data_IF_637774916913
#
_entry.id   IF_637774916913
#
_cell.length_a   1.000
_cell.length_b   1.000
_cell.length_c   1.000
_cell.angle_alpha   90.00
_cell.angle_beta   90.00
_cell.angle_gamma   90.00
#
_symmetry.space_group_name_H-M   'P 1'
#
loop_
_entity.id
_entity.type
_entity.pdbx_description
1 polymer ?
#
# COMPACT_ATOMS: atom_id res chain seq x y z
N UNK A 1 -5.22 26.53 -8.31
CA UNK A 1 -5.42 26.89 -7.15
C UNK A 1 -3.55 26.63 -7.16
N UNK A 2 -2.81 26.30 -8.04
CA UNK A 2 -1.43 26.27 -8.28
C UNK A 2 -0.46 27.97 -8.55
N UNK A 3 -1.41 28.28 -8.91
CA UNK A 3 -1.18 30.25 -8.78
C UNK A 3 -0.70 30.66 -7.58
N UNK A 4 -1.50 30.38 -7.21
CA UNK A 4 -1.12 31.03 -5.36
C UNK A 4 -0.17 30.88 -4.87
N UNK A 5 0.21 29.24 -4.65
CA UNK A 5 1.55 28.19 -4.46
C UNK A 5 2.72 29.17 -4.85
N UNK A 6 2.45 28.97 -6.05
CA UNK A 6 4.00 29.78 -7.31
C UNK A 6 4.55 31.18 -6.95
N UNK A 7 3.38 31.97 -6.39
CA UNK A 7 3.06 33.56 -6.08
C UNK A 7 4.51 33.46 -4.83
N UNK A 8 4.29 32.58 -3.65
CA UNK A 8 4.61 32.41 -2.59
C UNK A 8 6.44 32.07 -2.62
N UNK A 9 7.37 32.99 -3.40
CA UNK A 9 8.45 32.46 -3.84
C UNK A 9 9.47 32.41 -2.90
N UNK A 10 9.01 32.90 -2.00
CA UNK A 10 10.44 33.28 -0.39
C UNK A 10 10.04 32.67 0.70
N UNK A 11 8.30 32.42 0.94
CA UNK A 11 8.15 31.96 2.46
C UNK A 11 7.31 30.80 2.45
N UNK A 12 7.37 30.24 3.58
CA UNK A 12 7.04 29.22 3.81
C UNK A 12 5.66 28.93 3.66
N UNK A 13 4.64 28.32 2.86
CA UNK A 13 3.40 28.16 2.60
C UNK A 13 2.98 26.41 3.46
N UNK A 14 1.91 26.30 3.88
CA UNK A 14 1.42 25.48 3.97
C UNK A 14 -0.32 25.40 2.95
N UNK A 15 0.02 24.64 2.67
CA UNK A 15 -2.44 24.17 2.10
C UNK A 15 -2.57 23.43 3.20
N UNK A 16 -3.63 23.85 3.00
CA UNK A 16 -4.83 23.00 3.78
C UNK A 16 -5.94 23.14 3.55
N UNK A 17 -6.93 21.52 3.35
CA UNK A 17 -7.95 22.01 2.92
C UNK A 17 -8.89 21.45 4.24
N UNK A 18 -10.12 22.57 4.13
CA UNK A 18 -11.11 22.37 5.42
C UNK A 18 -11.69 21.18 5.05
N UNK A 19 -11.85 20.15 6.25
CA UNK A 19 -12.62 18.98 6.63
C UNK A 19 -13.56 19.06 7.48
N UNK A 20 -14.70 18.70 7.78
CA UNK A 20 -15.58 18.41 8.63
C UNK A 20 -15.31 18.51 9.82
N UNK A 21 -13.92 17.76 10.48
CA UNK A 21 -13.69 16.96 11.39
C UNK A 21 -12.24 17.87 11.82
N UNK A 22 -11.69 19.25 10.96
CA UNK A 22 -10.83 19.52 11.15
C UNK A 22 -9.86 20.29 9.46
N UNK A 23 -8.67 20.08 9.61
CA UNK A 23 -7.78 20.99 8.95
C UNK A 23 -6.85 19.24 8.35
N UNK A 24 -6.96 19.27 6.48
CA UNK A 24 -6.54 18.19 6.09
C UNK A 24 -5.35 18.90 5.33
N UNK A 25 -4.15 18.35 5.86
CA UNK A 25 -3.04 18.91 5.41
C UNK A 25 -3.01 18.17 3.81
N UNK A 26 -2.58 19.34 2.19
CA UNK A 26 -2.21 18.86 1.29
C UNK A 26 -0.79 18.46 1.02
N UNK A 27 -0.20 19.77 1.23
CA UNK A 27 1.08 20.23 0.57
C UNK A 27 1.72 21.70 1.03
N UNK A 28 3.57 21.59 1.20
CA UNK A 28 4.03 22.60 1.97
C UNK A 28 5.05 23.16 1.02
N UNK A 29 5.46 23.95 0.76
CA UNK A 29 6.12 24.71 0.28
C UNK A 29 7.31 25.53 1.47
N UNK A 30 9.08 24.44 1.65
CA UNK A 30 9.31 24.35 2.66
C UNK A 30 9.47 23.74 3.55
N UNK A 31 9.82 23.70 4.57
CA UNK A 31 10.03 22.66 5.93
C UNK A 31 8.70 22.83 6.48
N UNK A 32 8.51 21.55 6.76
CA UNK A 32 7.24 20.67 7.70
C UNK A 32 7.64 20.48 8.50
N UNK A 33 8.45 20.32 9.47
CA UNK A 33 9.29 19.86 10.81
C UNK A 33 7.90 20.78 11.89
N UNK A 34 7.74 21.88 11.84
CA UNK A 34 6.73 22.57 12.38
C UNK A 34 5.36 22.03 12.65
N UNK A 35 4.97 21.32 11.22
CA UNK A 35 3.81 20.90 11.10
C UNK A 35 3.59 19.53 11.98
N UNK A 36 4.85 18.69 12.37
CA UNK A 36 4.58 17.40 12.43
C UNK A 36 4.04 17.31 14.23
N UNK A 37 4.17 18.40 14.91
CA UNK A 37 3.21 18.28 16.22
C UNK A 37 1.92 18.30 16.02
N UNK A 38 1.52 18.99 15.21
CA UNK A 38 -0.18 19.27 14.64
C UNK A 38 -0.32 18.06 13.80
N UNK A 39 -0.16 17.03 13.40
CA UNK A 39 0.09 15.86 12.98
C UNK A 39 -1.36 15.23 14.31
N UNK A 40 -2.46 14.95 13.43
CA UNK A 40 -3.17 13.99 14.65
C UNK A 40 -2.66 12.76 14.81
N UNK A 41 -2.26 13.30 16.47
CA UNK A 41 -2.02 11.59 16.90
C UNK A 41 -3.25 10.92 17.25
N UNK A 42 -3.00 9.39 17.40
CA UNK A 42 -3.89 8.46 17.19
C UNK A 42 -5.06 8.35 18.73
N UNK A 43 -5.25 9.93 19.20
CA UNK A 43 -6.53 9.43 20.28
C UNK A 43 -7.49 10.27 20.14
N UNK A 44 -7.78 11.36 18.51
CA UNK A 44 -8.84 12.06 18.46
C UNK A 44 -9.34 11.75 17.00
N UNK A 45 -8.54 11.43 15.92
CA UNK A 45 -9.33 11.41 14.33
C UNK A 45 -9.60 10.42 14.52
N UNK A 46 -11.11 10.27 13.39
CA UNK A 46 -11.15 9.23 12.61
C UNK A 46 -10.50 9.04 11.69
N UNK A 47 -10.36 7.08 11.60
CA UNK A 47 -9.16 7.13 10.76
C UNK A 47 -10.13 6.78 9.14
N UNK A 48 -9.01 7.04 8.18
CA UNK A 48 -9.79 7.46 6.81
C UNK A 48 -9.76 5.97 6.43
N UNK A 49 -11.21 5.74 5.61
CA UNK A 49 -10.95 4.24 4.99
C UNK A 49 -10.58 4.19 3.62
N UNK A 50 -10.10 3.13 2.87
CA UNK A 50 -9.65 3.07 1.93
C UNK A 50 -10.59 3.87 0.63
N UNK A 51 -11.74 3.74 0.43
CA UNK A 51 -12.71 4.80 -0.37
C UNK A 51 -12.18 6.30 -0.32
N UNK A 52 -12.56 6.59 1.04
CA UNK A 52 -12.42 8.15 1.18
C UNK A 52 -10.94 8.37 0.79
N UNK A 53 -9.91 7.58 1.83
CA UNK A 53 -8.16 7.54 0.95
C UNK A 53 -8.25 8.28 -0.63
N UNK A 54 -8.86 6.82 -1.48
CA UNK A 54 -8.61 7.50 -2.75
C UNK A 54 -9.39 8.14 -3.43
N UNK A 55 -10.51 9.02 -2.69
CA UNK A 55 -11.13 9.88 -3.51
C UNK A 55 -10.35 11.14 -3.07
N UNK A 56 -10.17 11.59 -1.76
CA UNK A 56 -8.99 12.84 -0.97
C UNK A 56 -8.00 13.14 -1.78
N UNK A 57 -7.12 11.99 -2.07
CA UNK A 57 -5.84 12.01 -2.88
C UNK A 57 -6.00 13.00 -3.99
N UNK A 58 -6.72 13.04 -4.68
CA UNK A 58 -6.72 13.54 -6.44
C UNK A 58 -5.65 14.77 -5.98
N UNK A 59 -5.85 16.04 -5.41
CA UNK A 59 -5.41 16.57 -5.12
C UNK A 59 -4.31 17.20 -4.74
N UNK A 60 -3.33 16.08 -4.42
CA UNK A 60 -1.69 15.58 -3.93
C UNK A 60 -1.46 14.57 -4.76
N UNK A 61 -0.52 15.39 -5.79
CA UNK A 61 -0.01 14.51 -7.29
C UNK A 61 1.16 13.84 -6.32
N UNK A 62 1.66 14.00 -5.28
CA UNK A 62 2.35 12.63 -4.19
C UNK A 62 1.52 12.47 -2.96
N UNK A 63 1.28 11.53 -3.05
CA UNK A 63 0.70 10.63 -1.60
C UNK A 63 1.53 9.38 -1.00
N UNK A 64 1.80 9.88 0.25
CA UNK A 64 3.24 8.71 0.90
C UNK A 64 2.28 7.92 2.29
N UNK A 65 2.48 6.19 1.64
CA UNK A 65 2.36 5.37 2.85
C UNK A 65 3.28 4.79 3.00
N UNK A 66 3.90 5.13 4.58
CA UNK A 66 4.83 4.28 5.45
C UNK A 66 4.38 3.91 6.59
N UNK A 67 4.58 2.77 6.38
CA UNK A 67 4.11 1.54 7.34
C UNK A 67 5.28 0.33 8.07
N UNK A 68 4.99 -0.20 9.36
CA UNK A 68 5.64 -1.52 8.94
C UNK A 68 5.85 -2.64 8.04
N UNK A 69 6.59 -3.46 8.33
CA UNK A 69 6.49 -4.60 7.20
C UNK A 69 5.26 -5.68 7.60
N UNK A 70 4.34 -5.92 6.26
CA UNK A 70 3.27 -6.86 6.98
C UNK A 70 2.50 -6.26 7.02
N UNK A 71 2.56 -4.70 6.89
CA UNK A 71 1.00 -3.92 7.26
C UNK A 71 -0.21 -3.57 6.06
N UNK A 72 0.26 -4.72 5.18
CA UNK A 72 -0.90 -4.64 4.17
C UNK A 72 -0.32 -3.55 2.85
N UNK A 73 0.60 -2.76 2.48
CA UNK A 73 1.21 -1.83 2.08
C UNK A 73 1.03 -2.06 0.41
N UNK A 74 1.75 -3.24 0.17
CA UNK A 74 1.09 -3.56 -0.94
C UNK A 74 0.29 -4.11 -1.77
N UNK A 75 -0.80 -4.60 -0.57
CA UNK A 75 -2.07 -4.91 -0.88
C UNK A 75 -3.04 -3.94 -1.11
N UNK A 76 -3.09 -2.92 -0.59
CA UNK A 76 -3.63 -1.72 -0.48
C UNK A 76 -3.13 -1.27 -2.09
N UNK A 77 -2.13 -0.81 -2.13
CA UNK A 77 -1.59 -0.41 -3.52
C UNK A 77 -2.86 -1.17 -4.87
N UNK A 78 -2.25 -2.64 -4.86
CA UNK A 78 -2.97 -3.56 -5.71
C UNK A 78 -4.55 -3.46 -5.56
N UNK A 79 -4.93 -3.25 -4.50
CA UNK A 79 -6.58 -2.74 -4.39
C UNK A 79 -6.61 -1.43 -5.29
N UNK A 80 -5.87 -0.60 -4.73
CA UNK A 80 -5.60 1.40 -5.42
C UNK A 80 -6.08 0.62 -7.02
N UNK A 81 -4.80 0.46 -7.68
CA UNK A 81 -4.79 -0.19 -8.44
C UNK A 81 -5.98 -0.74 -9.55
N UNK A 82 -7.01 -1.61 -8.54
CA UNK A 82 -7.36 -2.40 -9.37
C UNK A 82 -9.52 -1.21 -9.21
N UNK A 83 -9.02 -0.35 -8.21
CA UNK A 83 -10.65 0.43 -8.04
C UNK A 83 -10.22 1.92 -8.92
N UNK A 84 -9.18 2.19 -9.57
CA UNK A 84 -9.22 3.63 -9.80
C UNK A 84 -9.31 3.61 -11.24
N UNK A 85 -10.38 4.37 -11.41
CA UNK A 85 -10.68 4.69 -12.99
C UNK A 85 -9.39 5.44 -13.85
N UNK A 86 -8.44 5.54 -13.63
CA UNK A 86 -7.44 6.48 -13.59
C UNK A 86 -6.28 5.65 -14.29
N UNK A 87 -5.69 4.92 -15.58
CA UNK A 87 -4.89 3.86 -16.26
C UNK A 87 -3.53 4.09 -15.12
N UNK A 88 -3.50 2.75 -14.45
CA UNK A 88 -2.47 2.81 -13.37
C UNK A 88 -1.29 1.72 -13.88
N UNK A 89 0.12 2.62 -13.70
CA UNK A 89 1.40 2.13 -13.69
C UNK A 89 1.83 1.59 -12.43
N UNK A 90 1.86 -0.09 -11.89
CA UNK A 90 2.88 -0.14 -10.68
C UNK A 90 4.04 -0.47 -10.96
N UNK A 91 5.46 0.59 -10.18
CA UNK A 91 6.69 0.26 -11.01
C UNK A 91 7.10 -0.27 -9.22
N UNK A 92 7.77 -1.12 -9.68
CA UNK A 92 8.74 -2.12 -8.33
C UNK A 92 9.65 -1.50 -8.52
N UNK A 93 10.26 -0.41 -7.62
CA UNK A 93 11.57 0.04 -8.15
C UNK A 93 12.66 -1.16 -8.14
N UNK A 94 12.87 -2.05 -7.20
CA UNK A 94 13.71 -2.88 -7.24
C UNK A 94 13.99 -3.81 -8.32
N UNK A 95 12.80 -4.24 -9.08
CA UNK A 95 12.92 -4.49 -10.51
C UNK A 95 13.61 -3.81 -11.60
N UNK A 96 13.66 -2.66 -11.85
CA UNK A 96 14.35 -1.53 -12.75
C UNK A 96 15.34 -0.82 -12.11
N UNK A 97 16.34 -1.72 -10.99
CA UNK A 97 17.60 -1.44 -10.52
C UNK A 97 18.27 -1.07 -11.65
N UNK A 98 18.89 -1.50 -12.53
CA UNK A 98 19.59 -1.57 -13.81
C UNK A 98 19.34 -0.33 -14.80
N UNK A 99 17.83 0.33 -14.79
CA UNK A 99 17.60 1.89 -15.28
C UNK A 99 17.42 2.96 -14.61
N UNK A 100 17.96 2.85 -13.26
CA UNK A 100 17.95 3.29 -12.19
C UNK A 100 19.95 4.21 -12.19
N UNK A 101 20.51 2.62 -12.19
CA UNK A 101 22.16 2.58 -12.24
C UNK A 101 22.48 3.64 -13.08
N UNK A 102 21.87 3.55 -14.44
CA UNK A 102 22.40 4.70 -15.57
C UNK A 102 22.04 5.98 -15.39
N UNK A 103 21.60 6.59 -14.37
CA UNK A 103 21.14 7.70 -13.39
C UNK A 103 20.48 8.55 -14.33
N UNK A 104 19.93 7.83 -15.48
CA UNK A 104 18.60 8.60 -16.27
C UNK A 104 17.76 9.10 -15.44
N UNK A 105 17.53 10.58 -15.76
CA UNK A 105 16.58 11.82 -15.19
C UNK A 105 15.46 12.11 -15.67
N UNK A 106 15.50 11.85 -17.51
CA UNK A 106 14.82 12.04 -18.47
C UNK A 106 13.83 11.37 -17.99
N UNK A 107 12.38 12.55 -18.21
CA UNK A 107 11.24 11.65 -18.05
C UNK A 107 10.50 11.14 -18.92
N UNK A 108 10.19 11.49 -20.54
CA UNK A 108 9.88 11.01 -21.55
C UNK A 108 10.67 9.40 -21.82
N UNK A 109 12.06 9.46 -21.31
CA UNK A 109 12.45 8.03 -21.41
C UNK A 109 11.76 7.15 -20.48
N UNK A 110 12.05 7.77 -19.46
CA UNK A 110 10.99 6.71 -18.09
C UNK A 110 9.61 6.68 -18.07
N UNK A 111 9.32 7.33 -18.74
CA UNK A 111 7.55 7.21 -19.14
C UNK A 111 7.97 5.77 -20.51
N UNK A 112 8.39 5.90 -21.56
CA UNK A 112 8.68 5.17 -22.47
C UNK A 112 9.25 4.12 -22.06
N UNK A 113 10.43 3.43 -21.00
CA UNK A 113 10.62 2.44 -20.65
C UNK A 113 9.72 1.94 -19.67
N UNK A 114 8.84 2.33 -18.89
CA UNK A 114 8.03 1.74 -18.12
C UNK A 114 6.86 1.40 -18.45
N UNK A 115 6.08 1.85 -19.30
CA UNK A 115 5.31 1.49 -20.17
C UNK A 115 5.61 0.42 -21.20
N UNK A 116 7.08 0.82 -22.04
CA UNK A 116 7.19 -0.37 -22.67
C UNK A 116 7.46 -2.00 -21.95
N UNK A 117 7.73 -1.63 -20.55
CA UNK A 117 7.88 -2.65 -19.45
C UNK A 117 6.89 -3.36 -19.30
N UNK A 118 5.49 -2.38 -18.58
CA UNK A 118 4.45 -2.17 -18.43
C UNK A 118 3.48 -3.44 -19.46
N UNK A 119 3.72 -3.27 -20.71
CA UNK A 119 2.75 -3.10 -21.94
C UNK A 119 3.43 -3.85 -22.76
N UNK A 120 4.20 -5.03 -22.72
CA UNK A 120 5.52 -6.12 -23.98
C UNK A 120 4.72 -6.65 -24.90
N UNK A 121 3.73 -6.60 -24.68
CA UNK A 121 2.94 -7.79 -25.54
C UNK A 121 1.13 -6.62 -26.07
N UNK A 122 1.51 -5.51 -26.04
CA UNK A 122 0.39 -4.56 -26.69
C UNK A 122 0.35 -4.30 -28.13
N UNK A 123 -1.13 -4.23 -28.52
CA UNK A 123 -1.27 -4.61 -30.16
C UNK A 123 -1.10 -2.65 -30.50
N UNK A 124 -1.18 -2.25 -31.55
CA UNK A 124 -1.09 -1.22 -31.82
C UNK A 124 -1.92 0.05 -31.45
N UNK A 125 -3.24 -0.41 -31.45
CA UNK A 125 -4.02 0.64 -30.50
C UNK A 125 -4.03 0.43 -29.08
N UNK A 126 -3.75 -0.56 -27.91
CA UNK A 126 -3.24 -0.57 -26.88
C UNK A 126 -2.32 0.96 -26.66
N UNK A 127 -1.33 0.73 -27.60
CA UNK A 127 -0.12 1.50 -27.72
C UNK A 127 -0.69 2.61 -27.99
N UNK A 128 -1.09 3.44 -28.98
CA UNK A 128 -1.80 4.58 -29.47
C UNK A 128 -2.68 5.16 -28.54
N UNK A 129 -3.27 4.46 -27.23
CA UNK A 129 -4.19 4.67 -26.14
C UNK A 129 -3.52 4.91 -25.20
N UNK A 130 -2.27 4.43 -24.91
CA UNK A 130 -1.56 4.63 -23.67
C UNK A 130 -0.72 6.12 -24.18
N UNK A 131 -0.23 6.36 -25.05
CA UNK A 131 0.33 7.51 -25.81
C UNK A 131 -0.60 8.90 -25.78
N UNK A 132 -2.00 8.72 -26.05
CA UNK A 132 -2.87 9.87 -25.81
C UNK A 132 -2.86 9.67 -24.58
N UNK A 133 -2.61 8.68 -23.39
CA UNK A 133 -2.78 9.16 -21.65
C UNK A 133 -1.45 9.53 -21.01
N UNK A 134 -0.47 9.36 -21.76
CA UNK A 134 0.70 10.11 -21.18
C UNK A 134 0.69 11.46 -21.79
N UNK A 135 0.32 11.70 -22.81
CA UNK A 135 0.11 13.40 -23.35
C UNK A 135 -0.57 13.83 -22.29
N UNK A 136 -1.68 13.41 -22.36
CA UNK A 136 -2.72 14.23 -21.46
C UNK A 136 -2.33 14.31 -19.45
N UNK A 137 -1.66 13.41 -19.69
CA UNK A 137 -1.31 13.34 -17.81
C UNK A 137 -1.80 12.27 -16.94
N UNK A 138 -3.07 11.72 -18.03
CA UNK A 138 -3.86 10.73 -16.78
C UNK A 138 -3.32 9.55 -16.43
N UNK A 139 -1.97 9.28 -16.11
CA UNK A 139 -1.54 8.18 -15.95
C UNK A 139 -1.17 8.35 -14.34
N UNK A 140 -2.05 7.32 -13.71
CA UNK A 140 -1.31 7.29 -12.07
C UNK A 140 0.04 6.03 -11.94
N UNK A 141 1.04 6.75 -11.60
CA UNK A 141 2.16 5.99 -11.09
C UNK A 141 2.20 5.49 -9.27
N UNK A 142 1.81 4.29 -9.26
CA UNK A 142 2.27 3.48 -8.06
C UNK A 142 4.24 2.89 -7.71
N UNK A 143 4.25 3.39 -6.81
CA UNK A 143 5.94 3.20 -6.10
C UNK A 143 5.60 2.47 -5.47
N UNK A 144 6.11 0.72 -5.17
CA UNK A 144 5.86 -0.18 -4.15
C UNK A 144 7.30 -0.54 -4.18
N UNK A 145 7.70 -0.03 -2.84
CA UNK A 145 8.51 -0.83 -1.93
C UNK A 145 10.34 0.47 -2.27
N UNK A 146 10.06 1.30 -1.88
CA UNK A 146 11.05 2.44 -1.89
C UNK A 146 12.28 1.98 -0.94
N UNK A 147 11.73 1.27 0.17
CA UNK A 147 12.98 0.99 1.31
C UNK A 147 13.64 -0.45 0.54
N UNK A 148 13.22 -0.98 -0.77
CA UNK A 148 13.74 -1.89 -1.02
C UNK A 148 15.26 -1.66 -2.47
N UNK A 149 15.34 -0.72 -2.69
CA UNK A 149 16.45 0.01 -2.99
C UNK A 149 17.52 0.51 -2.61
N UNK A 150 18.97 0.37 -3.03
CA UNK A 150 20.09 0.92 -2.99
C UNK A 150 20.31 2.31 -3.10
N UNK A 151 21.42 2.94 -1.95
CA UNK A 151 20.41 4.46 -1.85
C UNK A 151 20.85 5.28 -2.85
N UNK A 152 21.99 5.12 -3.60
CA UNK A 152 21.96 5.68 -5.16
C UNK A 152 20.93 5.46 -6.12
N UNK A 153 20.26 4.35 -5.94
CA UNK A 153 19.48 4.39 -6.87
C UNK A 153 17.92 5.64 -6.55
N UNK A 154 17.61 5.47 -5.30
CA UNK A 154 16.90 6.17 -4.63
C UNK A 154 16.75 7.68 -5.03
N UNK A 155 18.23 8.68 -4.69
CA UNK A 155 18.22 9.84 -5.09
C UNK A 155 17.73 9.86 -6.78
N UNK A 156 17.83 9.05 -7.25
CA UNK A 156 17.60 8.81 -8.82
C UNK A 156 15.96 8.74 -8.92
N UNK A 157 15.80 8.07 -8.47
CA UNK A 157 13.87 7.68 -8.38
C UNK A 157 13.21 8.92 -7.58
N UNK A 158 13.69 9.53 -6.63
CA UNK A 158 13.31 10.67 -5.92
C UNK A 158 13.37 11.35 -7.05
N UNK A 159 14.17 11.94 -7.76
CA UNK A 159 14.40 13.12 -9.12
C UNK A 159 12.92 13.04 -9.85
N UNK A 160 12.83 11.23 -10.40
CA UNK A 160 12.29 11.03 -11.38
C UNK A 160 10.68 11.37 -10.65
N UNK A 161 10.40 10.99 -9.52
CA UNK A 161 9.40 11.62 -8.57
C UNK A 161 8.87 13.09 -9.17
N UNK A 162 10.24 14.02 -8.26
CA UNK A 162 9.81 15.07 -8.63
C UNK A 162 9.18 15.36 -9.61
N UNK A 163 10.15 15.12 -10.61
CA UNK A 163 9.74 15.66 -11.63
C UNK A 163 8.14 15.20 -12.57
N UNK A 164 8.17 13.86 -12.13
CA UNK A 164 6.35 13.30 -12.78
C UNK A 164 5.45 14.05 -12.29
N UNK A 165 5.92 14.83 -10.71
CA UNK A 165 5.03 15.50 -10.10
C UNK A 165 4.57 16.93 -10.53
N UNK A 166 5.91 17.82 -11.05
CA UNK A 166 6.13 18.58 -11.77
C UNK A 166 5.31 18.49 -13.15
N UNK A 167 5.22 17.34 -14.05
CA UNK A 167 4.61 16.95 -14.99
C UNK A 167 2.83 17.44 -15.24
N UNK A 168 2.66 17.03 -13.70
CA UNK A 168 1.06 16.74 -13.44
C UNK A 168 0.82 14.96 -12.97
N UNK A 169 1.41 14.38 -13.33
CA UNK A 169 1.18 12.61 -12.80
C UNK A 169 0.70 13.05 -11.61
N UNK A 170 -0.31 11.84 -11.12
CA UNK A 170 -0.59 11.66 -9.63
C UNK A 170 0.21 10.42 -9.62
N UNK A 171 0.60 10.58 -7.65
CA UNK A 171 1.53 9.24 -7.58
C UNK A 171 1.39 8.91 -6.10
N UNK A 172 1.42 7.35 -6.37
CA UNK A 172 1.28 6.76 -4.83
C UNK A 172 2.85 6.22 -4.53
N UNK A 173 3.09 6.62 -3.38
CA UNK A 173 4.90 5.93 -2.68
C UNK A 173 4.60 5.16 -1.00
N UNK A 174 4.99 3.80 -1.56
CA UNK A 174 5.00 3.20 -0.46
C UNK A 174 6.53 2.65 -0.10
N UNK A 175 6.65 2.80 1.77
CA UNK A 175 7.71 2.37 1.97
C UNK A 175 7.81 2.25 3.35
N UNK A 176 9.13 1.46 4.37
CA UNK A 176 9.33 1.04 5.48
C UNK A 176 9.27 2.73 5.92
N UNK A 177 9.20 2.58 7.32
CA UNK A 177 9.06 3.79 8.53
C UNK A 177 10.35 4.56 8.47
N UNK A 178 11.43 3.94 8.12
CA UNK A 178 12.32 4.48 8.47
C UNK A 178 13.20 5.55 6.99
N UNK A 179 12.35 5.33 6.06
CA UNK A 179 12.35 6.30 4.69
C UNK A 179 11.26 7.71 5.17
N UNK A 180 10.51 7.71 6.09
CA UNK A 180 9.55 8.34 6.07
C UNK A 180 9.96 9.48 6.11
N UNK A 181 10.86 10.14 6.79
CA UNK A 181 11.40 11.43 7.07
C UNK A 181 12.31 12.09 6.20
N UNK A 182 12.83 10.97 5.30
CA UNK A 182 13.62 10.74 4.16
C UNK A 182 12.37 11.97 2.82
N UNK A 183 11.17 11.36 2.87
CA UNK A 183 10.62 11.38 2.04
C UNK A 183 9.44 12.60 1.53
N UNK A 184 9.22 12.58 3.61
CA UNK A 184 8.53 13.57 3.71
C UNK A 184 9.51 14.95 3.42
N UNK A 185 9.88 15.05 3.80
CA UNK A 185 11.29 16.29 3.63
C UNK A 185 11.09 16.49 2.17
N UNK A 186 12.01 15.34 1.40
CA UNK A 186 12.30 15.60 0.08
C UNK A 186 10.94 16.14 -0.61
N UNK A 187 9.46 15.91 -0.39
CA UNK A 187 8.46 15.99 -1.38
C UNK A 187 7.43 17.55 -0.81
N UNK A 188 8.59 17.95 0.66
CA UNK A 188 7.16 18.41 1.15
C UNK A 188 5.80 17.99 1.83
N UNK A 189 5.82 16.81 2.15
CA UNK A 189 4.46 16.10 2.25
C UNK A 189 4.22 15.25 3.03
N UNK A 190 3.57 15.23 4.28
CA UNK A 190 3.32 14.19 5.37
C UNK A 190 3.04 12.51 4.52
N UNK A 191 3.03 11.69 5.15
CA UNK A 191 3.38 10.52 5.23
C UNK A 191 1.97 9.80 5.61
N UNK A 192 0.81 9.36 5.49
CA UNK A 192 0.41 8.41 5.79
C UNK A 192 1.10 7.26 6.55
N UNK A 193 -0.37 6.11 7.62
CA UNK A 193 0.25 5.13 7.98
C UNK A 193 -0.48 4.18 7.90
N UNK A 194 -0.62 3.34 7.69
CA UNK A 194 -1.39 2.43 7.44
C UNK A 194 -1.70 1.79 9.41
N UNK A 195 -2.84 1.48 10.31
CA UNK A 195 -2.85 1.04 11.16
C UNK A 195 -3.08 -0.44 11.56
N UNK A 196 -2.88 -0.88 12.88
CA UNK A 196 -3.15 -2.57 12.91
C UNK A 196 -4.54 -2.55 12.84
N UNK A 197 -4.55 -3.74 12.69
CA UNK A 197 -6.43 -4.05 12.47
C UNK A 197 -6.59 -4.56 14.33
N UNK A 198 -7.94 -3.51 14.44
CA UNK A 198 -8.26 -3.87 16.07
C UNK A 198 -9.13 -5.20 16.00
N UNK A 199 -9.76 -5.08 17.38
CA UNK A 199 -10.45 -6.42 17.16
C UNK A 199 -11.13 -6.88 16.72
N UNK A 200 -12.37 -6.32 16.12
CA UNK A 200 -13.33 -6.29 15.15
C UNK A 200 -13.06 -6.83 13.81
N UNK A 201 -12.10 -5.55 13.07
CA UNK A 201 -11.19 -6.41 11.58
C UNK A 201 -10.62 -7.21 12.21
N UNK A 202 -9.91 -8.08 12.72
CA UNK A 202 -9.61 -8.97 12.85
C UNK A 202 -10.36 -10.25 13.14
N UNK A 203 -11.54 -9.79 13.73
CA UNK A 203 -12.33 -10.87 13.47
C UNK A 203 -12.89 -11.64 12.40
N UNK A 204 -13.25 -10.36 11.87
CA UNK A 204 -13.86 -9.89 10.76
C UNK A 204 -12.75 -10.97 9.23
N UNK A 205 -11.96 -10.37 9.21
CA UNK A 205 -10.77 -11.45 8.48
C UNK A 205 -10.94 -12.79 9.13
N UNK A 206 -10.54 -13.34 10.20
CA UNK A 206 -10.20 -14.26 9.86
C UNK A 206 -11.43 -15.38 9.57
N UNK A 207 -12.99 -14.65 9.87
CA UNK A 207 -13.98 -15.07 9.45
C UNK A 207 -13.87 -15.57 8.08
N UNK A 208 -14.00 -14.52 7.62
CA UNK A 208 -13.82 -14.40 6.09
C UNK A 208 -13.00 -15.50 4.95
N UNK A 209 -11.71 -15.54 5.78
CA UNK A 209 -10.06 -16.25 5.54
C UNK A 209 -10.41 -17.34 5.51
N UNK A 210 -11.23 -18.62 6.79
CA UNK A 210 -11.34 -19.43 7.22
C UNK A 210 -12.51 -19.52 6.53
N UNK A 211 -13.59 -19.05 6.07
CA UNK A 211 -15.11 -19.17 5.62
C UNK A 211 -15.99 -20.36 6.36
N UNK A 212 -16.01 -20.23 7.38
CA UNK A 212 -16.30 -21.04 8.79
C UNK A 212 -17.52 -20.43 9.79
N UNK A 213 -18.30 -20.23 10.05
CA UNK A 213 -19.42 -19.77 10.88
C UNK A 213 -19.65 -20.79 12.33
N UNK A 214 -20.49 -20.01 13.12
CA UNK A 214 -20.83 -20.37 14.21
C UNK A 214 -19.77 -21.15 15.66
N UNK A 215 -20.01 -22.19 15.74
CA UNK A 215 -19.25 -22.61 16.98
C UNK A 215 -18.10 -23.22 16.38
N UNK A 216 -17.90 -23.40 15.11
CA UNK A 216 -16.43 -23.92 14.69
C UNK A 216 -15.48 -22.88 15.22
N UNK A 217 -16.01 -21.51 13.90
CA UNK A 217 -15.41 -20.46 14.38
C UNK A 217 -14.84 -19.90 15.59
N UNK A 218 -15.84 -19.67 16.87
CA UNK A 218 -15.43 -19.74 17.89
C UNK A 218 -13.94 -20.25 18.53
N UNK A 219 -14.13 -21.79 18.62
CA UNK A 219 -13.30 -22.62 18.47
C UNK A 219 -11.78 -22.48 18.05
N UNK A 220 -11.80 -22.27 16.56
CA UNK A 220 -10.90 -22.30 15.77
C UNK A 220 -10.20 -19.96 16.42
N UNK A 221 -10.90 -19.32 16.77
CA UNK A 221 -10.84 -18.31 16.95
C UNK A 221 -10.00 -18.16 18.85
N UNK A 222 -10.61 -19.06 19.89
CA UNK A 222 -9.83 -19.54 20.84
C UNK A 222 -8.29 -19.77 20.48
N UNK A 223 -8.81 -20.82 19.70
CA UNK A 223 -7.45 -21.51 19.57
C UNK A 223 -5.83 -20.39 19.15
N UNK A 224 -6.53 -19.79 18.28
CA UNK A 224 -5.61 -18.99 17.46
C UNK A 224 -5.44 -17.70 19.05
N UNK A 225 -5.53 -17.18 19.65
CA UNK A 225 -5.81 -16.34 20.49
C UNK A 225 -4.78 -16.77 21.93
N UNK A 226 -5.05 -18.25 22.31
CA UNK A 226 -4.73 -18.82 23.00
C UNK A 226 -3.20 -18.98 23.03
N UNK A 227 -3.23 -19.71 21.34
CA UNK A 227 -1.47 -19.63 20.96
C UNK A 227 -0.88 -18.35 21.42
N UNK A 228 -1.11 -17.46 20.98
CA UNK A 228 -0.56 -15.78 21.13
C UNK A 228 -0.66 -15.41 22.08
N UNK A 229 -1.20 -15.64 23.36
CA UNK A 229 -1.09 -15.48 24.93
C UNK A 229 0.46 -15.79 25.74
N UNK A 230 0.23 -16.98 24.09
CA UNK A 230 1.50 -17.50 24.86
C UNK A 230 3.51 -16.68 24.68
N UNK A 231 3.25 -15.88 23.52
CA UNK A 231 4.34 -15.22 23.39
C UNK A 231 4.03 -14.02 24.09
N UNK A 232 5.36 -13.03 24.96
CA UNK A 232 5.83 -11.54 25.14
C UNK A 232 5.27 -10.73 24.25
N UNK A 233 4.41 -10.17 25.13
CA UNK A 233 3.76 -8.60 23.76
C UNK A 233 3.02 -8.77 23.02
N UNK A 234 1.79 -9.21 23.23
CA UNK A 234 0.46 -9.93 22.43
C UNK A 234 0.06 -8.67 21.36
N UNK A 235 0.75 -8.16 20.80
CA UNK A 235 -0.11 -7.03 19.77
C UNK A 235 0.29 -7.37 18.17
N UNK A 236 0.25 -9.12 17.86
CA UNK A 236 0.75 -9.50 16.91
C UNK A 236 -0.36 -9.93 16.06
N UNK A 237 -1.75 -9.89 16.68
CA UNK A 237 -2.52 -9.85 15.67
C UNK A 237 -3.14 -8.64 14.64
N UNK A 238 -2.72 -7.20 15.05
CA UNK A 238 -2.80 -5.99 14.41
C UNK A 238 -2.19 -6.40 13.28
N UNK A 239 -1.05 -7.03 12.91
CA UNK A 239 -0.15 -7.01 11.53
C UNK A 239 -1.03 -8.09 10.77
N UNK A 240 -1.44 -7.86 10.05
CA UNK A 240 -2.05 -8.53 8.55
C UNK A 240 -1.44 -9.39 8.30
N UNK A 241 0.00 -9.70 8.34
CA UNK A 241 1.22 -10.57 7.33
C UNK A 241 0.63 -11.53 8.83
N UNK A 242 0.67 -11.38 9.91
CA UNK A 242 0.64 -12.14 10.91
C UNK A 242 -0.98 -13.02 11.19
N UNK A 243 -1.55 -12.43 11.35
CA UNK A 243 -2.64 -13.13 11.01
C UNK A 243 -3.13 -14.00 9.97
N UNK A 244 -2.69 -13.52 8.85
CA UNK A 244 -2.42 -14.33 7.56
C UNK A 244 -1.94 -15.37 7.91
N UNK A 245 -0.29 -15.40 8.53
CA UNK A 245 0.12 -16.99 8.94
C UNK A 245 -0.69 -17.60 9.69
N UNK A 246 -1.17 -17.67 10.78
CA UNK A 246 -1.93 -18.02 12.17
C UNK A 246 -3.42 -19.03 10.85
N UNK A 247 -4.06 -17.67 10.55
CA UNK A 247 -4.97 -18.74 9.51
C UNK A 247 -4.61 -19.28 8.44
N UNK A 248 -3.28 -19.61 7.90
CA UNK A 248 -3.11 -20.28 6.66
C UNK A 248 -2.82 -21.34 7.25
N UNK A 249 -1.81 -21.72 8.50
CA UNK A 249 -2.04 -23.02 9.54
C UNK A 249 -3.50 -23.65 10.13
N UNK A 250 -4.45 -23.11 9.94
CA UNK A 250 -5.54 -23.23 10.43
C UNK A 250 -6.17 -24.04 9.24
N UNK A 251 -6.13 -23.26 8.07
CA UNK A 251 -6.60 -23.87 6.99
C UNK A 251 -6.17 -25.67 6.60
N UNK A 252 -5.00 -25.82 6.49
CA UNK A 252 -3.99 -27.32 6.18
C UNK A 252 -4.08 -27.61 6.90
N UNK A 253 -4.55 -27.57 8.03
CA UNK A 253 -4.69 -28.83 9.51
C UNK A 253 -6.28 -29.26 9.33
N UNK A 254 -7.21 -27.93 8.48
CA UNK A 254 -8.20 -28.99 8.41
C UNK A 254 -8.30 -29.86 7.39
N UNK A 255 -7.88 -29.57 6.20
CA UNK A 255 -7.54 -30.04 4.86
C UNK A 255 -6.78 -31.30 5.34
N UNK A 256 -5.72 -31.76 5.91
CA UNK A 256 -5.08 -32.75 6.78
C UNK A 256 -6.28 -33.53 7.49
N UNK A 257 -7.26 -33.19 7.92
CA UNK A 257 -8.14 -33.68 8.94
C UNK A 257 -9.65 -34.38 7.80
N UNK A 258 -9.78 -33.98 6.78
CA UNK A 258 -10.63 -34.30 6.15
C UNK A 258 -10.06 -35.37 5.43
N UNK A 259 -8.86 -35.14 4.90
CA UNK A 259 -8.35 -36.30 3.58
C UNK A 259 -7.95 -37.78 4.59
N UNK A 260 -7.56 -37.75 5.69
CA UNK A 260 -7.92 -38.81 6.50
C UNK A 260 -8.82 -39.11 6.50
N UNK A 261 -9.89 -39.08 6.39
CA UNK A 261 -11.18 -39.55 6.84
C UNK A 261 -11.89 -40.48 5.56
N UNK A 262 -11.02 -40.75 4.52
CA UNK A 262 -11.93 -41.55 3.08
C UNK A 262 -11.25 -42.72 2.75
N UNK A 263 -10.05 -43.07 3.99
CA UNK A 263 -9.36 -44.45 3.67
C UNK A 263 -9.82 -45.40 5.03
N UNK A 264 -10.32 -45.46 5.91
CA UNK A 264 -10.73 -46.35 6.79
C UNK A 264 -11.61 -47.12 6.86
N UNK A 265 -13.32 -47.02 5.75
CA UNK A 265 -14.21 -47.91 5.58
C UNK A 265 -14.24 -48.74 4.53
N UNK A 266 -13.10 -49.72 4.61
CA UNK A 266 -13.14 -51.20 3.16
C UNK A 266 -12.43 -51.93 3.87
N UNK A 267 -12.27 -52.82 5.01
CA UNK A 267 -11.82 -53.96 5.10
C UNK A 267 -12.79 -54.75 6.97
N UNK A 268 -13.78 -54.69 6.68
CA UNK A 268 -14.31 -55.52 7.62
C UNK A 268 -15.38 -56.33 7.45
N UNK A 269 -15.34 -57.22 6.21
CA UNK A 269 -15.99 -58.56 6.48
C UNK A 269 -15.18 -59.33 5.86
N UNK A 270 -14.82 -60.49 6.53
CA UNK A 270 -14.45 -61.92 6.49
C UNK A 270 -14.93 -62.85 7.50
N UNK A 271 -15.53 -63.55 7.78
CA UNK A 271 -15.73 -64.77 8.25
C UNK A 271 -15.02 -65.89 9.34
N UNK A 272 -15.92 -65.65 10.11
CA UNK A 272 -15.80 -67.24 11.41
C UNK A 272 -16.78 -68.04 11.02
N UNK A 273 -16.79 -68.83 10.61
CA UNK A 273 -16.63 -70.83 10.38
C UNK A 273 -18.55 -70.51 10.26
#
# INVERSE_FOLDING_TARGET
MDRLFRLAKNTNCHHFRMCEEGLEWIRSKGDIADLKEFRSSRSRGRGIDQTELFQKSIDNRINIICADPGMGKSILMKNLKNSSKSWTVLVQPKDHSRYFRAKNTNIDDFIEYIVSKTYKNCDGFVRELVQILVEDCQIMFIWDGLDEVVDENLQVILTVIARLSTRGYLQWLTSRCNLMKTLESHFGVLSMTVEQFDTEQQNTYIEKRLGCSGDDLVDIKKKIYNCIRLVRYNDILGIPLQIYMFTELFRQNRDKSSSGARTRDSNTTRKLH
#
